data_IF_639748766345
#
_entry.id   IF_639748766345
#
_cell.length_a   1.000
_cell.length_b   1.000
_cell.length_c   1.000
_cell.angle_alpha   90.00
_cell.angle_beta   90.00
_cell.angle_gamma   90.00
#
_symmetry.space_group_name_H-M   'P 1'
#
loop_
_entity.id
_entity.type
_entity.pdbx_description
1 polymer ?
#
# COMPACT_ATOMS: atom_id res chain seq x y z
N UNK A 1 -14.31 8.37 -4.59
CA UNK A 1 -12.71 7.77 -5.11
C UNK A 1 -12.46 8.67 -6.48
N UNK A 2 -13.03 8.90 -7.74
CA UNK A 2 -12.80 10.26 -8.77
C UNK A 2 -12.47 11.65 -8.22
N UNK A 3 -13.29 11.92 -6.97
CA UNK A 3 -12.81 13.41 -6.33
C UNK A 3 -11.71 13.14 -5.51
N UNK A 4 -11.57 11.95 -4.67
CA UNK A 4 -10.55 11.86 -3.98
C UNK A 4 -8.85 11.74 -4.74
N UNK A 5 -9.02 10.88 -5.87
CA UNK A 5 -7.88 11.36 -6.49
C UNK A 5 -7.49 12.51 -7.34
N UNK A 6 -8.26 13.23 -7.29
CA UNK A 6 -7.93 15.34 -7.48
C UNK A 6 -7.30 15.29 -6.76
N UNK A 7 -7.95 14.95 -5.19
CA UNK A 7 -7.48 16.27 -4.47
C UNK A 7 -6.25 15.83 -3.88
N UNK A 8 -6.14 14.57 -3.99
CA UNK A 8 -4.39 14.30 -4.08
C UNK A 8 -3.64 14.60 -5.21
N UNK A 9 -3.76 14.29 -6.23
CA UNK A 9 -3.57 14.98 -7.23
C UNK A 9 -2.92 16.82 -7.28
N UNK A 10 -3.77 17.27 -6.86
CA UNK A 10 -3.55 18.51 -6.44
C UNK A 10 -2.91 18.99 -5.61
N UNK A 11 -3.06 18.06 -4.20
CA UNK A 11 -2.21 18.42 -3.10
C UNK A 11 -0.59 17.85 -3.54
N UNK A 12 -0.27 16.97 -4.20
CA UNK A 12 1.40 16.66 -4.49
C UNK A 12 1.46 17.18 -6.08
N UNK A 13 0.53 18.64 -6.40
CA UNK A 13 0.83 19.49 -7.99
C UNK A 13 2.18 20.27 -7.00
N UNK A 14 2.27 20.97 -6.01
CA UNK A 14 3.52 21.99 -5.76
C UNK A 14 4.90 21.49 -6.20
N UNK A 15 5.45 20.07 -5.93
CA UNK A 15 6.08 19.40 -6.52
C UNK A 15 6.70 19.39 -7.67
N UNK A 16 5.32 19.18 -8.74
CA UNK A 16 5.33 19.47 -9.97
C UNK A 16 5.89 21.17 -10.62
N UNK A 17 5.09 22.07 -9.74
CA UNK A 17 4.73 23.09 -10.07
C UNK A 17 6.47 23.88 -9.99
N UNK A 18 6.91 23.15 -8.64
CA UNK A 18 8.71 23.47 -8.60
C UNK A 18 9.65 23.03 -9.27
N UNK A 19 9.10 21.67 -9.94
CA UNK A 19 10.05 21.54 -10.85
C UNK A 19 10.85 19.86 -10.06
N UNK A 20 10.14 19.59 -8.90
CA UNK A 20 11.12 18.93 -8.43
C UNK A 20 10.59 17.04 -8.47
N UNK A 21 9.74 17.07 -9.44
CA UNK A 21 8.78 16.14 -9.87
C UNK A 21 8.11 15.89 -11.57
N UNK A 22 7.69 14.76 -12.38
CA UNK A 22 7.41 14.67 -13.07
C UNK A 22 6.31 13.67 -12.84
N UNK A 23 5.27 13.92 -14.13
CA UNK A 23 3.95 13.08 -14.20
C UNK A 23 4.12 11.88 -15.33
N UNK A 24 4.50 11.01 -14.29
CA UNK A 24 4.63 9.90 -15.23
C UNK A 24 3.22 9.18 -15.60
N UNK A 25 2.72 9.19 -17.55
CA UNK A 25 1.52 8.83 -17.21
C UNK A 25 1.54 7.52 -18.30
N UNK A 26 1.09 6.65 -17.69
CA UNK A 26 0.77 5.09 -18.13
C UNK A 26 -0.78 5.60 -19.32
N UNK A 27 -0.69 5.25 -19.88
CA UNK A 27 -1.94 5.07 -21.20
C UNK A 27 -2.45 3.91 -21.17
N UNK A 28 -4.18 3.33 -20.94
CA UNK A 28 -4.46 1.86 -21.04
C UNK A 28 -3.79 1.03 -19.78
N UNK A 29 -4.10 0.01 -20.22
CA UNK A 29 -3.75 -1.32 -19.35
C UNK A 29 -2.63 -1.48 -19.02
N UNK A 30 -1.89 -1.68 -18.49
CA UNK A 30 -0.32 -1.63 -17.92
C UNK A 30 0.26 -3.06 -17.22
N UNK A 31 1.27 -3.73 -17.76
CA UNK A 31 2.14 -4.29 -16.91
C UNK A 31 2.94 -4.58 -16.79
N UNK A 32 3.92 -4.32 -15.85
CA UNK A 32 5.07 -4.67 -15.13
C UNK A 32 5.90 -5.45 -14.40
N UNK A 33 6.83 -6.06 -14.46
CA UNK A 33 7.51 -7.06 -13.49
C UNK A 33 7.22 -6.66 -11.90
N UNK A 34 8.20 -5.17 -12.08
CA UNK A 34 8.15 -4.22 -10.65
C UNK A 34 7.46 -3.17 -11.03
N UNK A 35 6.63 -2.28 -10.04
CA UNK A 35 7.13 -0.65 -9.83
C UNK A 35 7.33 -0.18 -9.10
N UNK A 36 8.32 1.28 -8.80
CA UNK A 36 8.86 1.51 -7.44
C UNK A 36 8.80 3.03 -7.69
N UNK A 37 7.66 3.62 -7.19
CA UNK A 37 7.35 4.85 -7.11
C UNK A 37 8.38 5.50 -6.33
N UNK A 38 9.43 6.49 -6.90
CA UNK A 38 9.83 7.63 -6.37
C UNK A 38 9.29 8.99 -6.68
N UNK A 39 10.22 9.92 -6.49
CA UNK A 39 9.28 11.69 -6.71
C UNK A 39 8.67 11.63 -7.51
N UNK A 40 8.71 10.95 -8.46
CA UNK A 40 7.53 11.28 -9.91
C UNK A 40 6.28 11.02 -9.40
N UNK A 41 5.06 11.89 -9.78
CA UNK A 41 3.58 11.31 -9.35
C UNK A 41 3.58 10.56 -11.00
N UNK A 42 3.26 9.15 -10.79
CA UNK A 42 2.64 8.07 -11.65
C UNK A 42 1.15 7.91 -11.51
N UNK A 43 0.64 8.34 -12.82
CA UNK A 43 -0.84 7.88 -13.14
C UNK A 43 -0.74 6.88 -14.03
N UNK A 44 -1.59 5.74 -13.69
CA UNK A 44 -2.34 5.05 -14.82
C UNK A 44 -3.13 5.07 -15.40
N UNK A 45 -3.82 5.38 -16.49
CA UNK A 45 -5.29 5.83 -17.13
C UNK A 45 -5.42 4.16 -17.72
N UNK A 46 -5.89 3.38 -16.61
CA UNK A 46 -5.87 2.12 -16.95
C UNK A 46 -5.89 0.83 -16.08
N UNK A 47 -6.06 -0.03 -16.25
CA UNK A 47 -5.80 -1.47 -15.11
C UNK A 47 -4.02 -1.37 -15.09
N UNK A 48 -3.74 -1.68 -13.76
CA UNK A 48 -2.49 -1.76 -13.40
C UNK A 48 -1.85 -3.97 -13.35
N UNK A 49 -0.84 -4.43 -13.60
CA UNK A 49 -0.75 -5.39 -13.17
C UNK A 49 1.08 -5.38 -13.43
N UNK A 50 1.29 -6.16 -11.47
CA UNK A 50 2.34 -5.81 -10.97
C UNK A 50 2.96 -7.69 -11.16
N UNK A 51 3.71 -8.32 -11.58
CA UNK A 51 4.22 -9.64 -11.48
C UNK A 51 4.68 -9.86 -10.05
N UNK A 52 5.61 -8.83 -9.34
CA UNK A 52 6.43 -8.64 -8.66
C UNK A 52 5.47 -7.90 -7.47
N UNK A 53 6.39 -6.75 -7.28
CA UNK A 53 6.83 -5.74 -6.21
C UNK A 53 6.01 -4.47 -6.60
N UNK A 54 5.11 -3.81 -6.30
CA UNK A 54 4.51 -2.18 -6.20
C UNK A 54 5.04 -2.08 -4.88
N UNK A 55 5.92 -1.01 -5.27
CA UNK A 55 6.45 0.10 -3.77
C UNK A 55 6.18 1.51 -4.15
N UNK A 56 6.27 2.07 -3.33
CA UNK A 56 5.79 3.40 -3.19
C UNK A 56 7.01 3.91 -1.64
N UNK A 57 7.15 5.48 -2.10
CA UNK A 57 8.13 6.19 -1.56
C UNK A 57 9.87 5.27 -1.79
N UNK A 58 10.51 5.33 -2.68
CA UNK A 58 11.20 4.61 -3.33
C UNK A 58 12.40 5.35 -3.41
N UNK A 59 13.11 5.72 -2.44
CA UNK A 59 14.67 7.13 -2.30
C UNK A 59 13.72 8.30 -1.69
N UNK A 60 12.55 8.71 -1.25
CA UNK A 60 11.90 9.78 -1.15
C UNK A 60 11.07 9.60 0.24
N UNK A 61 10.92 10.56 1.07
CA UNK A 61 10.35 10.43 2.13
C UNK A 61 8.71 10.84 1.93
N UNK A 62 7.94 10.98 0.45
CA UNK A 62 6.53 10.90 -0.02
C UNK A 62 6.47 10.44 -1.31
N UNK A 63 5.56 10.20 -2.14
CA UNK A 63 5.38 10.07 -3.20
C UNK A 63 3.76 9.60 -3.99
N UNK A 64 3.50 9.83 -4.89
CA UNK A 64 2.18 9.58 -5.14
C UNK A 64 2.17 8.35 -6.33
N UNK A 65 0.82 7.90 -6.57
CA UNK A 65 0.45 6.34 -7.68
C UNK A 65 -0.77 6.57 -7.31
N UNK A 66 -1.53 7.05 -8.81
CA UNK A 66 -2.76 7.18 -8.80
C UNK A 66 -3.07 5.91 -9.84
N UNK A 67 -4.27 5.13 -9.60
CA UNK A 67 -4.32 3.71 -10.77
C UNK A 67 -5.99 4.42 -10.90
N UNK A 68 -6.32 5.01 -12.28
CA UNK A 68 -7.96 5.03 -12.87
C UNK A 68 -8.70 3.76 -13.20
N UNK A 69 -8.80 2.17 -12.49
CA UNK A 69 -8.89 1.29 -12.68
C UNK A 69 -8.27 -0.01 -12.06
N UNK A 70 -8.17 -1.37 -11.88
CA UNK A 70 -8.40 -2.03 -11.11
C UNK A 70 -6.54 -2.11 -11.17
N UNK A 71 -6.34 -2.74 -10.08
CA UNK A 71 -4.81 -2.92 -9.50
C UNK A 71 -4.32 -4.34 -8.96
N UNK A 72 -3.40 -5.24 -9.68
CA UNK A 72 -3.20 -6.40 -9.27
C UNK A 72 -1.71 -6.81 -9.09
N UNK A 73 -1.38 -6.89 -8.01
CA UNK A 73 0.14 -6.87 -7.69
C UNK A 73 0.57 -8.11 -7.02
N UNK A 74 1.60 -8.64 -6.90
CA UNK A 74 2.38 -10.12 -5.71
C UNK A 74 2.47 -9.91 -4.77
N UNK A 75 3.00 -8.64 -4.09
CA UNK A 75 3.28 -7.62 -2.92
C UNK A 75 2.77 -6.73 -3.15
N UNK A 76 2.64 -5.42 -2.42
CA UNK A 76 2.78 -3.95 -2.18
C UNK A 76 3.56 -3.72 -1.04
N UNK A 77 4.09 -2.52 -1.04
CA UNK A 77 4.67 -2.01 0.21
C UNK A 77 3.86 -0.51 -0.12
N UNK A 78 3.37 0.38 1.10
CA UNK A 78 2.46 0.87 0.66
C UNK A 78 3.26 1.86 2.07
N UNK A 79 3.89 3.30 1.88
CA UNK A 79 4.50 4.10 2.89
C UNK A 79 4.00 5.51 2.86
N UNK A 80 3.71 5.89 1.51
CA UNK A 80 3.25 6.86 0.98
C UNK A 80 1.72 7.21 0.36
N UNK A 81 1.37 7.70 -0.51
CA UNK A 81 -0.08 7.70 -1.09
C UNK A 81 -0.28 6.88 -2.06
N UNK A 82 -1.60 6.30 -2.37
CA UNK A 82 -1.78 5.48 -3.39
C UNK A 82 -3.16 5.44 -3.72
N UNK A 83 -3.61 5.51 -4.49
CA UNK A 83 -5.22 5.56 -5.14
C UNK A 83 -5.47 4.81 -6.19
N UNK A 84 -6.40 3.96 -5.56
CA UNK A 84 -7.08 2.72 -6.94
C UNK A 84 -8.31 2.99 -6.81
N UNK A 85 -8.86 3.11 -8.22
CA UNK A 85 -10.38 4.04 -8.09
C UNK A 85 -10.97 2.59 -8.52
N UNK A 86 -10.44 1.24 -8.65
CA UNK A 86 -11.49 -0.12 -8.72
C UNK A 86 -10.47 -0.70 -7.73
N UNK A 87 -10.73 -2.20 -7.78
CA UNK A 87 -10.59 -3.13 -6.77
C UNK A 87 -8.85 -3.27 -6.59
N UNK A 88 -8.78 -3.70 -5.69
CA UNK A 88 -6.88 -3.95 -5.84
C UNK A 88 -6.84 -5.22 -5.23
N UNK A 89 -6.56 -6.33 -5.75
CA UNK A 89 -5.91 -7.74 -5.55
C UNK A 89 -4.48 -7.46 -5.19
N UNK A 90 -4.01 -8.33 -3.80
CA UNK A 90 -2.59 -8.40 -3.56
C UNK A 90 -2.43 -9.59 -3.28
N UNK A 91 -1.91 -10.57 -3.88
CA UNK A 91 -1.59 -12.06 -3.62
C UNK A 91 -0.91 -12.74 -2.47
N UNK A 92 0.06 -11.71 -2.08
CA UNK A 92 0.57 -12.51 -0.85
C UNK A 92 0.19 -11.38 0.24
N UNK A 93 1.12 -10.25 0.27
CA UNK A 93 1.13 -9.38 1.19
C UNK A 93 0.89 -7.97 0.89
N UNK A 94 0.62 -7.19 1.92
CA UNK A 94 0.46 -6.04 1.59
C UNK A 94 1.27 -5.71 3.00
N UNK A 95 2.21 -4.35 3.47
CA UNK A 95 3.38 -4.17 4.33
C UNK A 95 2.79 -2.62 4.15
N UNK A 96 2.44 -2.00 5.03
CA UNK A 96 1.68 -0.59 5.05
C UNK A 96 2.32 0.41 6.26
N UNK A 97 3.08 1.38 6.74
CA UNK A 97 3.38 2.52 6.96
C UNK A 97 3.87 3.41 6.69
N UNK A 98 2.85 5.06 6.75
CA UNK A 98 3.49 6.01 6.65
C UNK A 98 3.32 6.88 7.54
N UNK A 99 3.53 6.74 9.19
CA UNK A 99 3.40 6.97 10.23
C UNK A 99 2.26 8.21 10.47
N UNK A 100 1.12 7.28 10.23
CA UNK A 100 -0.23 8.18 10.30
C UNK A 100 -0.34 8.96 9.05
N UNK A 101 0.29 9.37 8.36
CA UNK A 101 0.17 10.79 7.43
C UNK A 101 -0.36 10.29 6.28
N UNK A 102 0.11 9.12 5.24
CA UNK A 102 -0.74 9.27 4.32
C UNK A 102 -1.40 7.63 4.35
N UNK A 103 -2.77 7.45 3.28
CA UNK A 103 -3.36 6.36 3.19
C UNK A 103 -3.49 5.56 1.44
N UNK A 104 -3.31 4.34 1.98
CA UNK A 104 -4.57 3.36 1.14
C UNK A 104 -5.46 3.65 0.62
N UNK A 105 -5.84 4.07 -0.78
CA UNK A 105 -7.33 4.37 -0.83
C UNK A 105 -7.81 3.67 -2.15
N UNK A 106 -8.81 2.61 -1.69
CA UNK A 106 -9.50 1.99 -2.50
C UNK A 106 -10.96 1.89 -3.12
N UNK A 107 -11.22 1.98 -4.16
CA UNK A 107 -12.77 2.46 -4.83
C UNK A 107 -13.61 1.41 -4.43
N UNK A 108 -13.02 0.37 -4.79
CA UNK A 108 -13.88 -1.18 -4.84
C UNK A 108 -13.17 -2.02 -3.52
N UNK A 109 -13.38 -3.12 -3.65
CA UNK A 109 -13.01 -3.95 -2.70
C UNK A 109 -11.68 -4.45 -2.89
N UNK A 110 -10.95 -4.77 -1.22
CA UNK A 110 -9.25 -4.48 -1.09
C UNK A 110 -9.18 -6.40 -1.12
N UNK A 111 -8.57 -7.16 -1.64
CA UNK A 111 -8.21 -8.74 -1.27
C UNK A 111 -6.64 -8.61 -1.37
N UNK A 112 -6.79 -9.29 -0.12
CA UNK A 112 -5.14 -9.66 0.28
C UNK A 112 -4.93 -11.34 1.03
N UNK A 113 -3.40 -11.67 1.02
CA UNK A 113 -3.40 -12.92 1.77
C UNK A 113 -3.26 -12.51 3.25
N UNK A 114 -2.03 -12.06 3.31
CA UNK A 114 -1.79 -11.00 4.53
C UNK A 114 -2.09 -9.50 3.84
N UNK A 115 -2.05 -9.02 5.74
CA UNK A 115 -2.29 -7.15 5.59
C UNK A 115 -1.32 -6.92 7.01
N UNK A 116 -0.17 -6.84 6.85
CA UNK A 116 0.54 -5.82 8.07
C UNK A 116 0.55 -4.56 8.57
N UNK A 117 0.15 -4.22 8.80
CA UNK A 117 0.05 -1.97 9.01
C UNK A 117 -0.44 -1.81 10.44
N UNK A 118 0.90 -0.75 10.34
CA UNK A 118 1.66 -0.39 11.29
C UNK A 118 2.27 1.58 11.48
N UNK A 119 0.91 2.26 10.80
CA UNK A 119 0.72 3.64 10.97
C UNK A 119 0.31 3.80 9.77
N UNK A 120 -0.57 3.19 8.50
CA UNK A 120 -1.15 3.52 7.34
C UNK A 120 -2.80 3.95 7.52
N UNK A 121 -3.43 4.52 6.99
CA UNK A 121 -4.84 4.93 7.46
C UNK A 121 -5.14 3.94 5.78
N UNK A 122 -6.98 2.79 5.81
CA UNK A 122 -6.71 2.21 4.80
C UNK A 122 -8.12 3.09 4.64
N UNK A 123 -8.47 3.50 3.73
CA UNK A 123 -9.48 3.94 3.12
C UNK A 123 -10.59 3.14 1.74
N UNK A 124 -11.08 2.05 2.52
CA UNK A 124 -11.46 1.20 1.13
C UNK A 124 -13.06 0.97 0.98
N UNK A 125 -13.37 1.48 0.28
CA UNK A 125 -15.35 1.73 -0.01
C UNK A 125 -15.78 0.77 -0.19
N UNK A 126 -15.27 -0.34 -0.88
CA UNK A 126 -15.73 -1.70 -0.83
C UNK A 126 -15.62 -2.61 -0.14
N UNK A 127 -15.49 -3.88 -0.25
CA UNK A 127 -15.19 -5.22 1.21
C UNK A 127 -14.24 -5.34 1.28
N UNK A 128 -13.31 -5.40 2.12
CA UNK A 128 -11.71 -5.62 2.93
C UNK A 128 -12.00 -7.17 3.02
N UNK A 129 -11.43 -8.10 2.24
CA UNK A 129 -10.85 -9.95 2.98
C UNK A 129 -9.32 -10.25 2.84
N UNK A 130 -8.85 -10.42 3.91
CA UNK A 130 -7.54 -11.12 4.41
C UNK A 130 -7.94 -12.13 4.83
N UNK A 131 -6.61 -13.25 4.84
CA UNK A 131 -6.49 -14.30 5.61
C UNK A 131 -6.09 -14.41 7.26
N UNK A 132 -5.08 -13.25 6.99
CA UNK A 132 -4.20 -12.08 8.24
C UNK A 132 -4.02 -10.61 7.64
N UNK A 133 -4.41 -10.20 9.19
CA UNK A 133 -4.56 -9.16 9.64
C UNK A 133 -3.91 -8.36 10.83
N UNK A 134 -2.55 -8.63 10.61
CA UNK A 134 -2.25 -7.37 11.80
C UNK A 134 -2.27 -5.62 11.26
N UNK A 135 -3.04 -4.90 12.54
CA UNK A 135 -3.45 -3.73 12.12
C UNK A 135 -2.95 -2.63 13.59
N UNK A 136 -2.56 -2.32 13.73
CA UNK A 136 -2.12 -1.10 14.57
C UNK A 136 -3.20 0.13 14.89
N UNK A 137 -2.89 0.67 13.40
CA UNK A 137 -3.66 2.33 13.57
C UNK A 137 -5.02 2.22 13.14
N UNK A 138 -5.24 1.43 12.20
CA UNK A 138 -6.70 1.13 11.26
C UNK A 138 -7.59 0.50 12.03
N UNK A 139 -6.89 -0.29 13.30
CA UNK A 139 -7.77 -1.26 14.15
C UNK A 139 -8.33 0.18 15.50
N UNK A 140 -7.82 0.79 15.22
CA UNK A 140 -7.92 1.84 16.72
C UNK A 140 -8.95 3.48 15.95
N UNK A 141 -8.77 2.80 14.63
CA UNK A 141 -9.10 4.58 14.24
C UNK A 141 -11.23 4.54 14.10
N UNK A 142 -11.65 5.68 14.55
CA UNK A 142 -13.17 5.39 14.86
C UNK A 142 -13.94 5.32 13.20
N UNK A 143 -13.02 5.12 11.53
CA UNK A 143 -13.51 4.85 10.83
C UNK A 143 -12.77 3.91 9.94
N UNK A 144 -11.91 3.01 11.13
CA UNK A 144 -10.95 1.44 10.28
C UNK A 144 -11.57 0.57 9.58
N UNK A 145 -11.14 0.53 8.64
CA UNK A 145 -11.86 -0.73 7.64
C UNK A 145 -11.13 -1.94 7.91
N UNK A 146 -10.02 -2.69 8.06
CA UNK A 146 -9.50 -3.33 8.81
C UNK A 146 -9.79 -4.27 9.91
N UNK A 147 -10.12 -5.46 9.90
CA UNK A 147 -10.95 -6.25 10.94
C UNK A 147 -9.45 -6.89 11.48
N UNK A 148 -9.10 -6.51 12.81
CA UNK A 148 -7.75 -7.13 13.00
C UNK A 148 -7.95 -8.90 13.49
N UNK A 149 -6.95 -9.64 13.34
CA UNK A 149 -7.01 -11.58 13.69
C UNK A 149 -5.80 -11.96 13.84
N UNK A 150 -4.60 -10.92 14.09
CA UNK A 150 -3.55 -11.18 14.52
C UNK A 150 -3.29 -10.27 15.94
N UNK A 151 -2.39 -10.54 16.67
CA UNK A 151 -1.92 -9.63 17.57
C UNK A 151 -0.31 -9.70 17.08
N UNK A 152 0.09 -9.16 18.34
CA UNK A 152 2.25 -9.04 18.12
C UNK A 152 2.43 -10.25 18.42
N UNK A 153 1.80 -11.04 19.43
CA UNK A 153 2.63 -12.24 19.82
C UNK A 153 2.23 -13.52 18.62
N UNK A 154 1.22 -13.24 17.56
CA UNK A 154 1.33 -13.88 16.62
C UNK A 154 2.55 -13.54 15.91
N UNK A 155 3.24 -12.21 15.65
CA UNK A 155 4.14 -12.48 14.74
C UNK A 155 5.30 -12.50 15.30
N UNK A 156 6.53 -13.28 14.13
CA UNK A 156 7.71 -13.99 14.59
C UNK A 156 8.64 -12.71 14.79
N UNK A 157 9.69 -13.00 16.03
CA UNK A 157 10.74 -11.73 17.09
C UNK A 157 11.77 -11.42 15.88
N UNK A 158 11.54 -11.81 14.45
CA UNK A 158 12.29 -11.42 13.27
C UNK A 158 11.95 -10.18 12.84
N UNK A 159 10.85 -10.06 12.91
CA UNK A 159 10.03 -8.55 12.17
C UNK A 159 9.72 -7.73 13.55
N UNK A 160 9.94 -7.67 14.37
CA UNK A 160 9.79 -6.60 15.17
C UNK A 160 11.00 -5.85 15.66
N UNK A 161 10.68 -5.09 16.30
CA UNK A 161 11.11 -3.99 17.37
C UNK A 161 10.38 -2.98 18.55
N UNK A 162 11.60 -3.32 19.62
CA UNK A 162 10.67 -2.93 20.95
C UNK A 162 9.31 -3.67 21.03
N UNK A 163 9.40 -4.64 20.64
CA UNK A 163 8.26 -5.57 20.38
C UNK A 163 6.83 -5.05 19.94
N UNK A 164 6.90 -4.11 18.63
CA UNK A 164 6.00 -3.97 18.14
C UNK A 164 6.25 -4.28 16.77
N UNK A 165 5.65 -4.21 15.10
CA UNK A 165 6.15 -4.49 14.42
C UNK A 165 6.99 -3.42 13.45
N UNK A 166 7.69 -4.10 12.75
CA UNK A 166 8.88 -3.46 11.93
C UNK A 166 9.15 -3.92 10.88
N UNK A 167 7.85 -2.37 9.88
CA UNK A 167 7.49 -3.02 8.76
C UNK A 167 8.99 -3.14 7.27
N UNK A 168 10.10 -2.34 7.96
CA UNK A 168 11.63 -2.77 7.23
C UNK A 168 12.46 -4.37 7.61
N UNK A 169 12.23 -4.98 8.63
CA UNK A 169 12.56 -5.95 8.89
C UNK A 169 11.46 -7.08 8.48
N UNK A 170 10.52 -6.61 8.18
CA UNK A 170 9.25 -7.45 7.83
C UNK A 170 9.63 -7.92 6.50
N UNK A 171 9.67 -6.41 5.52
CA UNK A 171 10.09 -6.49 3.78
C UNK A 171 11.39 -7.61 3.72
N UNK A 172 12.61 -7.34 4.60
CA UNK A 172 13.68 -8.08 4.55
C UNK A 172 13.28 -9.65 4.71
N UNK A 173 12.98 -9.93 5.74
CA UNK A 173 12.08 -11.40 6.20
C UNK A 173 11.40 -11.71 5.02
N UNK A 174 10.49 -11.03 4.40
CA UNK A 174 9.61 -11.80 3.80
C UNK A 174 10.88 -12.06 2.25
N UNK A 175 11.69 -10.77 1.78
CA UNK A 175 12.38 -11.10 1.14
C UNK A 175 13.10 -12.10 0.56
N UNK A 176 13.55 -13.19 2.20
CA UNK A 176 14.06 -14.28 2.21
C UNK A 176 13.31 -15.70 1.89
N UNK A 177 11.92 -15.55 1.58
CA UNK A 177 11.10 -16.54 1.64
C UNK A 177 10.40 -17.13 2.47
N UNK A 178 10.65 -16.13 3.44
CA UNK A 178 10.23 -16.50 4.85
C UNK A 178 8.72 -15.95 5.37
N UNK A 179 7.90 -16.89 5.98
CA UNK A 179 6.35 -16.87 6.51
C UNK A 179 6.69 -15.70 7.55
N UNK A 180 5.77 -14.47 8.03
CA UNK A 180 5.43 -13.63 8.94
C UNK A 180 4.88 -14.13 10.35
N UNK A 181 4.45 -15.23 10.14
CA UNK A 181 3.05 -15.80 11.41
C UNK A 181 4.11 -16.96 12.06
N UNK A 182 4.59 -17.26 13.30
CA UNK A 182 4.46 -18.68 14.20
C UNK A 182 3.19 -19.22 13.46
N UNK A 183 2.93 -20.66 12.59
CA UNK A 183 2.21 -21.26 12.24
C UNK A 183 1.38 -21.30 13.16
N UNK A 184 -0.01 -21.58 13.05
CA UNK A 184 -1.16 -22.14 13.93
C UNK A 184 -1.05 -23.39 14.62
#
# INVERSE_FOLDING_TARGET
MRGEALEHLEAFGEFVEEGDAQIVLYQGDTTLVELAVGSDIVLVNGNLSIEDTLEDCHGVDCSLLIVLGNVVARNLINYSQICVTGNLTVHQVIIANSLCDYSLDVGGNLQAETILEHGQWFDVKGKVRADFIYAWHSSRARKGVLGTNLSTEDLVDAIKDDGNLDTGKAIDYLMQGNTVFHKP
#
